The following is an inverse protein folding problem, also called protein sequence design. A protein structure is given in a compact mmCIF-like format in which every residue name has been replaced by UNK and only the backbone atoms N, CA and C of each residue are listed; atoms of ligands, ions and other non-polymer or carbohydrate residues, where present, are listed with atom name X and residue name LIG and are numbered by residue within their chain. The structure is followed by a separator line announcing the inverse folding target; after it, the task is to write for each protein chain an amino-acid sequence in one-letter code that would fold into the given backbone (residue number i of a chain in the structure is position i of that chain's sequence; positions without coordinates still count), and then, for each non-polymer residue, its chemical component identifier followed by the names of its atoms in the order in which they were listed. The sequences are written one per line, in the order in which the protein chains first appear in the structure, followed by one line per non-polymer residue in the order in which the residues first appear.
data_IF_896182067438
#
_entry.id   IF_896182067438
#
_cell.length_a   1.000
_cell.length_b   1.000
_cell.length_c   1.000
_cell.angle_alpha   90.00
_cell.angle_beta   90.00
_cell.angle_gamma   90.00
#
_symmetry.space_group_name_H-M   'P 1'
#
loop_
_entity.id
_entity.type
_entity.pdbx_description
1 polymer ?
#
# COMPACT_ATOMS: atom_id res chain seq x y z
N UNK A 1 7.53 30.75 -62.01
CA UNK A 1 7.10 30.71 -60.70
C UNK A 1 6.88 29.00 -60.02
N UNK A 2 7.15 28.74 -59.50
CA UNK A 2 7.64 27.38 -58.80
C UNK A 2 7.71 27.25 -57.34
N UNK A 3 6.63 26.49 -56.40
CA UNK A 3 6.30 26.28 -55.16
C UNK A 3 7.64 25.48 -54.69
N UNK A 4 8.32 26.04 -53.83
CA UNK A 4 9.54 25.55 -52.70
C UNK A 4 8.51 25.35 -51.87
N UNK A 5 8.27 24.44 -50.75
CA UNK A 5 7.93 24.27 -50.01
C UNK A 5 9.24 24.25 -49.05
N UNK A 6 9.39 24.94 -47.91
CA UNK A 6 10.71 25.19 -46.86
C UNK A 6 10.02 24.62 -45.59
N UNK A 7 9.89 23.81 -44.99
CA UNK A 7 10.36 23.08 -43.73
C UNK A 7 9.56 23.66 -42.27
N UNK A 8 8.14 23.29 -42.20
CA UNK A 8 7.75 23.30 -41.52
C UNK A 8 8.72 21.97 -40.10
N UNK A 9 9.08 22.76 -39.03
CA UNK A 9 9.24 21.77 -38.30
C UNK A 9 8.85 21.65 -36.97
N UNK A 10 8.09 20.34 -36.74
CA UNK A 10 7.25 20.14 -35.95
C UNK A 10 7.76 19.83 -34.44
N UNK A 11 8.94 19.41 -34.50
CA UNK A 11 9.30 18.75 -33.20
C UNK A 11 10.45 19.81 -32.60
N UNK A 12 10.14 21.42 -32.49
CA UNK A 12 11.15 22.60 -31.81
C UNK A 12 10.54 22.55 -30.31
N UNK A 13 9.63 21.73 -29.97
CA UNK A 13 8.85 21.75 -28.47
C UNK A 13 8.66 20.98 -27.91
N UNK A 14 8.44 19.50 -27.82
CA UNK A 14 8.37 18.31 -27.26
C UNK A 14 8.95 18.75 -25.61
N UNK A 15 8.42 19.53 -25.00
CA UNK A 15 8.56 19.56 -23.62
C UNK A 15 8.61 18.12 -22.52
N UNK A 16 10.13 17.83 -22.49
CA UNK A 16 10.25 16.31 -21.46
C UNK A 16 9.58 16.73 -20.23
N UNK A 17 8.34 16.80 -20.23
CA UNK A 17 8.24 17.36 -18.63
C UNK A 17 6.83 16.35 -18.26
N UNK A 18 6.58 14.93 -17.77
CA UNK A 18 5.80 14.92 -16.97
C UNK A 18 5.88 13.13 -16.42
N UNK A 19 7.12 13.28 -15.29
CA UNK A 19 7.35 12.85 -14.42
C UNK A 19 6.67 13.08 -13.47
N UNK A 20 5.65 13.22 -13.01
CA UNK A 20 4.81 12.94 -11.92
C UNK A 20 5.28 12.02 -10.86
N UNK A 21 6.14 12.51 -10.36
CA UNK A 21 7.21 11.47 -8.89
C UNK A 21 5.77 10.75 -8.62
N UNK A 22 5.96 9.28 -8.71
CA UNK A 22 4.87 8.10 -7.97
C UNK A 22 4.27 8.78 -6.75
N UNK A 23 2.91 9.04 -6.44
CA UNK A 23 2.57 9.13 -5.25
C UNK A 23 2.96 7.93 -4.61
N UNK A 24 3.25 8.27 -3.55
CA UNK A 24 3.92 7.05 -2.45
C UNK A 24 2.61 7.19 -1.82
N UNK A 25 1.91 5.84 -2.13
CA UNK A 25 0.76 5.64 -1.32
C UNK A 25 1.26 5.15 0.01
N UNK A 26 0.42 5.72 1.58
CA UNK A 26 0.56 5.19 2.56
C UNK A 26 -0.02 3.59 2.53
N UNK A 27 0.63 2.84 3.92
CA UNK A 27 -0.03 1.81 4.17
C UNK A 27 -0.46 2.03 4.87
N UNK A 28 -2.03 1.62 5.18
CA UNK A 28 -3.12 1.80 5.91
C UNK A 28 -2.84 1.45 7.51
N UNK A 29 -1.93 0.52 7.99
CA UNK A 29 -1.86 0.04 8.91
C UNK A 29 -0.48 0.69 9.88
N UNK A 30 0.41 0.94 9.16
CA UNK A 30 1.39 1.49 9.61
C UNK A 30 2.22 3.23 9.40
N UNK A 31 0.98 3.83 8.60
CA UNK A 31 1.42 4.87 7.68
C UNK A 31 2.55 5.46 7.19
N UNK A 32 3.32 4.46 6.79
CA UNK A 32 5.04 4.72 5.96
C UNK A 32 4.46 4.42 4.59
N UNK A 33 4.99 5.20 3.88
CA UNK A 33 4.95 5.16 2.11
C UNK A 33 5.24 3.66 1.83
N UNK A 34 4.17 3.33 1.27
CA UNK A 34 4.38 1.72 0.41
C UNK A 34 5.63 1.97 -1.12
N UNK A 35 6.39 1.10 -1.22
CA UNK A 35 7.29 1.47 -2.04
C UNK A 35 6.79 0.59 -4.05
N UNK A 36 7.61 -0.58 -3.95
CA UNK A 36 7.07 -1.53 -4.98
C UNK A 36 6.23 -2.05 -5.63
N UNK A 37 5.96 -2.10 -4.14
CA UNK A 37 5.09 -3.67 -3.92
C UNK A 37 4.06 -2.96 -2.65
N UNK A 38 2.81 -3.36 -3.61
CA UNK A 38 1.20 -3.12 -2.30
C UNK A 38 0.66 -4.06 -2.68
N UNK A 39 0.28 -4.26 -1.74
CA UNK A 39 -1.18 -5.59 -1.40
C UNK A 39 -2.24 -4.66 -1.35
N UNK A 40 -3.60 -5.13 -1.62
CA UNK A 40 -4.87 -4.78 -1.18
C UNK A 40 -5.08 -5.29 0.00
N UNK A 41 -5.58 -4.83 0.80
CA UNK A 41 -6.04 -5.94 1.63
C UNK A 41 -7.70 -5.24 2.38
N UNK A 42 -8.29 -5.70 2.41
CA UNK A 42 -9.68 -6.23 2.81
C UNK A 42 -9.60 -6.09 4.58
N UNK A 43 -10.21 -4.77 4.56
CA UNK A 43 -9.69 -4.79 6.06
C UNK A 43 -11.03 -5.01 7.22
N UNK A 44 -12.20 -5.48 6.36
CA UNK A 44 -13.37 -6.26 6.72
C UNK A 44 -13.51 -7.57 5.44
N UNK A 45 -14.04 -8.92 6.11
CA UNK A 45 -13.51 -9.93 5.28
C UNK A 45 -14.61 -9.76 4.40
N UNK A 46 -14.26 -10.54 2.70
CA UNK A 46 -15.84 -10.05 1.98
C UNK A 46 -16.90 -11.23 2.44
N UNK A 47 -16.71 -12.48 3.02
CA UNK A 47 -17.86 -13.21 3.54
C UNK A 47 -18.70 -12.72 4.68
N UNK A 48 -18.03 -11.25 5.01
CA UNK A 48 -18.85 -10.21 6.00
C UNK A 48 -19.17 -9.15 5.29
N UNK A 49 -19.34 -8.92 3.90
CA UNK A 49 -19.60 -8.11 3.58
C UNK A 49 -18.97 -7.30 3.14
N UNK A 50 -17.74 -7.02 3.22
CA UNK A 50 -16.50 -6.02 3.33
C UNK A 50 -16.15 -5.71 1.49
N UNK A 51 -16.03 -4.62 1.65
CA UNK A 51 -15.69 -4.17 0.13
C UNK A 51 -15.07 -3.44 -0.28
N UNK A 52 -14.18 -2.02 0.87
CA UNK A 52 -13.30 -1.70 1.00
C UNK A 52 -12.17 -2.26 0.77
N UNK A 53 -11.35 -1.67 0.28
CA UNK A 53 -9.68 -2.36 0.30
C UNK A 53 -8.98 -1.18 0.31
N UNK A 54 -7.80 -1.47 1.54
CA UNK A 54 -7.10 -0.42 1.63
C UNK A 54 -5.25 -0.82 1.08
N UNK A 55 -4.73 -0.12 0.64
CA UNK A 55 -2.88 -0.05 0.17
C UNK A 55 -2.07 -0.67 2.27
N UNK A 56 -1.73 -1.95 1.97
CA UNK A 56 -0.91 -1.95 2.66
C UNK A 56 0.22 -3.06 1.95
N UNK A 57 1.54 -3.27 3.13
CA UNK A 57 2.65 -3.72 2.36
C UNK A 57 2.32 -5.61 2.96
N UNK A 58 2.99 -6.36 2.55
CA UNK A 58 2.94 -7.85 2.29
C UNK A 58 2.93 -8.31 3.71
N UNK A 59 4.18 -7.64 4.44
CA UNK A 59 4.37 -8.01 5.71
C UNK A 59 3.21 -7.49 6.98
N UNK A 60 2.75 -6.48 6.50
CA UNK A 60 1.93 -6.13 7.54
C UNK A 60 0.27 -6.59 7.33
N UNK A 61 -0.05 -7.18 6.17
CA UNK A 61 -1.16 -8.18 5.64
C UNK A 61 -1.34 -9.37 6.57
N UNK A 62 0.30 -9.79 6.62
CA UNK A 62 0.76 -11.18 7.34
C UNK A 62 1.18 -10.89 8.35
N UNK A 63 0.97 -10.02 9.43
CA UNK A 63 0.63 -9.82 10.27
C UNK A 63 -0.46 -9.73 10.87
N UNK A 64 -1.37 -8.69 10.13
CA UNK A 64 -2.81 -8.97 10.77
C UNK A 64 -3.48 -10.29 10.78
N UNK A 65 -3.17 -10.96 9.66
CA UNK A 65 -4.07 -12.43 9.40
C UNK A 65 -3.58 -13.48 10.54
N UNK A 66 -1.92 -13.31 10.70
CA UNK A 66 -1.54 -13.90 11.99
C UNK A 66 -1.83 -13.49 13.39
N UNK A 67 -2.36 -12.35 13.62
CA UNK A 67 -2.51 -12.11 15.10
C UNK A 67 -4.12 -11.86 15.49
N UNK A 68 -4.96 -11.07 14.01
CA UNK A 68 -6.44 -11.29 14.12
C UNK A 68 -7.29 -12.22 13.60
N UNK A 69 -8.43 -13.47 14.05
CA UNK A 69 -9.38 -13.97 13.20
C UNK A 69 -10.68 -12.87 12.22
N UNK A 70 -11.37 -14.14 11.87
CA UNK A 70 -11.86 -13.12 11.04
C UNK A 70 -13.15 -12.68 11.76
N UNK A 71 -13.60 -12.72 12.54
CA UNK A 71 -14.38 -12.46 13.32
C UNK A 71 -14.05 -11.21 14.33
N UNK A 72 -12.87 -11.02 14.54
CA UNK A 72 -12.34 -9.93 15.24
C UNK A 72 -11.76 -8.61 14.33
N UNK A 73 -11.40 -9.06 12.97
CA UNK A 73 -11.32 -8.25 11.69
C UNK A 73 -12.65 -7.63 11.34
N UNK A 74 -13.66 -8.23 11.65
CA UNK A 74 -14.96 -7.83 11.11
C UNK A 74 -15.37 -6.38 12.37
N UNK A 75 -15.18 -7.03 13.53
CA UNK A 75 -15.44 -6.24 14.62
C UNK A 75 -14.56 -4.98 14.61
N UNK A 76 -13.21 -4.76 14.64
CA UNK A 76 -12.58 -4.28 14.63
C UNK A 76 -12.95 -2.93 13.15
N UNK A 77 -12.99 -3.93 12.00
CA UNK A 77 -13.20 -2.97 10.72
C UNK A 77 -12.39 -1.81 9.79
N UNK A 78 -12.66 -1.46 9.68
CA UNK A 78 -11.40 0.03 9.23
C UNK A 78 -10.91 0.54 10.21
N UNK A 79 -10.72 0.47 11.38
CA UNK A 79 -10.81 1.22 12.93
C UNK A 79 -8.99 0.97 13.32
N UNK A 80 -8.29 1.39 12.87
CA UNK A 80 -6.95 1.16 12.78
C UNK A 80 -6.36 1.32 14.01
N UNK A 81 -6.62 2.07 14.77
CA UNK A 81 -6.58 1.98 16.84
C UNK A 81 -7.30 1.34 17.36
N UNK A 82 -7.93 0.19 16.88
CA UNK A 82 -8.59 -1.12 17.43
C UNK A 82 -7.67 -2.10 17.50
N UNK A 83 -7.02 -2.01 15.98
CA UNK A 83 -5.75 -3.17 15.96
C UNK A 83 -5.36 -2.44 16.66
N UNK A 84 -4.19 -1.56 17.13
CA UNK A 84 -3.29 -0.98 17.47
C UNK A 84 -3.35 -1.26 19.18
N UNK A 85 -4.70 -1.20 19.42
CA UNK A 85 -4.79 -1.46 20.86
C UNK A 85 -4.12 -2.83 21.29
N UNK A 86 -4.35 -4.04 20.09
CA UNK A 86 -3.84 -5.21 20.64
C UNK A 86 -1.95 -5.19 20.49
N UNK A 87 -1.74 -5.40 21.63
CA UNK A 87 0.26 -4.94 21.96
C UNK A 87 1.05 -5.75 21.40
N UNK A 88 0.61 -7.09 20.60
CA UNK A 88 1.27 -7.74 19.16
C UNK A 88 1.83 -6.69 17.90
N UNK A 89 0.49 -6.28 17.66
CA UNK A 89 0.42 -5.46 16.57
C UNK A 89 0.66 -3.60 16.84
N UNK A 90 1.09 -3.59 18.07
CA UNK A 90 1.81 -2.40 18.63
C UNK A 90 3.52 -2.11 18.30
N UNK A 91 3.68 -3.74 18.59
CA UNK A 91 5.18 -3.78 19.19
C UNK A 91 5.86 -3.88 17.40
N UNK A 92 4.79 -4.63 16.58
CA UNK A 92 4.74 -4.61 14.94
C UNK A 92 5.38 -3.52 14.66
N UNK A 93 4.11 -2.89 14.85
CA UNK A 93 4.05 -1.69 13.76
C UNK A 93 5.35 -0.60 14.54
N UNK A 94 5.53 -0.36 15.78
CA UNK A 94 7.05 0.29 16.74
C UNK A 94 8.52 -0.35 15.56
N UNK A 95 7.99 -1.84 15.68
CA UNK A 95 9.47 -2.47 15.13
C UNK A 95 9.80 -1.88 13.17
N UNK A 96 8.46 -2.13 12.44
CA UNK A 96 7.94 -2.24 11.04
C UNK A 96 8.62 -0.73 11.40
N UNK A 97 8.55 0.63 11.80
CA UNK A 97 8.39 1.82 11.74
C UNK A 97 10.25 2.32 11.67
N UNK A 98 10.84 1.41 11.98
CA UNK A 98 12.52 1.55 11.89
C UNK A 98 13.27 0.85 10.77
N UNK A 99 12.07 -0.22 9.52
CA UNK A 99 12.64 -0.06 8.79
C UNK A 99 12.33 0.34 7.30
N UNK A 100 13.02 0.06 6.02
CA UNK A 100 13.21 0.45 4.92
C UNK A 100 11.29 0.47 4.30
N UNK A 101 10.67 1.19 3.29
CA UNK A 101 9.43 0.83 2.71
C UNK A 101 9.17 -0.17 1.77
N UNK A 102 10.14 -0.87 1.15
CA UNK A 102 10.05 -2.13 0.59
C UNK A 102 10.28 -3.08 1.29
N UNK A 103 11.14 -2.97 2.62
CA UNK A 103 10.63 -4.58 3.57
C UNK A 103 9.65 -5.58 3.51
N UNK A 104 9.98 -6.35 2.60
CA UNK A 104 9.13 -7.84 2.80
C UNK A 104 9.83 -9.05 3.84
N UNK A 105 9.35 -9.41 4.76
CA UNK A 105 10.11 -10.18 5.26
C UNK A 105 8.54 -11.20 5.29
N UNK A 106 8.90 -12.54 5.29
CA UNK A 106 8.29 -14.03 5.47
C UNK A 106 7.71 -14.24 6.57
N UNK A 107 6.67 -13.67 7.01
CA UNK A 107 6.34 -14.19 8.69
C UNK A 107 5.99 -16.02 8.71
N UNK A 108 6.57 -16.45 9.84
CA UNK A 108 6.48 -17.95 9.71
C UNK A 108 4.81 -17.82 10.56
N UNK A 109 3.77 -18.19 9.39
CA UNK A 109 2.27 -18.60 10.57
C UNK A 109 2.77 -19.36 11.67
N UNK A 110 2.33 -19.31 12.40
CA UNK A 110 2.05 -20.05 13.65
C UNK A 110 1.25 -21.00 13.58
N UNK A 111 1.34 -22.37 13.10
CA UNK A 111 0.11 -23.69 13.11
C UNK A 111 -0.43 -22.96 14.24
N UNK A 112 -1.53 -23.04 14.13
CA UNK A 112 -3.02 -22.81 15.85
C UNK A 112 -3.73 -24.23 15.52
#
# INVERSE_FOLDING_TARGET
MARKHSRYDPDAGLQREDETPPVAVACWLCTRPTGKTIVWHHPVPKSRGGRDVVPMHSICQQTLVANFTNSELQRHGMDVEMLLANPNVRKFVDWVAKKDPDFTATITKKQR
#
